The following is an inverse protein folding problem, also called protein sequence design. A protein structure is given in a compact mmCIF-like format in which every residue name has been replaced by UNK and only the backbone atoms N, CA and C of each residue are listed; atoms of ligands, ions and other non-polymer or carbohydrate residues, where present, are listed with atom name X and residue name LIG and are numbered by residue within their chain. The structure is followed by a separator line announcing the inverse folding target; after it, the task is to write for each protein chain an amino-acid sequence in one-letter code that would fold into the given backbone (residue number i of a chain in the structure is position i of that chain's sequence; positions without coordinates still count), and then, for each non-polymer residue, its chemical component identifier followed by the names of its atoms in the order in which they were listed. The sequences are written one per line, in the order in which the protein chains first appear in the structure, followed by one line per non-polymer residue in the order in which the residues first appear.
data_IF_149782780883
#
_entry.id   IF_149782780883
#
_cell.length_a   1.000
_cell.length_b   1.000
_cell.length_c   1.000
_cell.angle_alpha   90.00
_cell.angle_beta   90.00
_cell.angle_gamma   90.00
#
_symmetry.space_group_name_H-M   'P 1'
#
loop_
_entity.id
_entity.type
_entity.pdbx_description
1 polymer ?
#
# COMPACT_ATOMS: atom_id res chain seq x y z
N UNK A 1 -6.62 -7.80 37.44
CA UNK A 1 -6.75 -7.01 36.16
C UNK A 1 -7.74 -7.35 34.98
N UNK A 2 -9.65 -7.06 34.87
CA UNK A 2 -9.58 -7.72 33.79
C UNK A 2 -9.27 -7.82 32.30
N UNK A 3 -9.26 -8.62 31.61
CA UNK A 3 -8.84 -8.63 29.94
C UNK A 3 -9.57 -7.45 29.52
N UNK A 4 -8.38 -7.07 28.54
CA UNK A 4 -8.51 -5.84 27.16
C UNK A 4 -9.64 -4.75 27.25
N UNK A 5 -9.38 -3.77 28.48
CA UNK A 5 -9.85 -2.54 28.72
C UNK A 5 -9.58 -1.37 27.70
N UNK A 6 -8.35 -1.49 26.96
CA UNK A 6 -7.89 -0.50 26.62
C UNK A 6 -8.47 -0.35 25.02
N UNK A 7 -9.37 -1.32 24.69
CA UNK A 7 -9.59 -1.25 22.85
C UNK A 7 -11.12 -1.09 23.25
N UNK A 8 -11.49 0.13 23.61
CA UNK A 8 -13.23 0.66 23.96
C UNK A 8 -13.73 0.81 22.68
N UNK A 9 -14.14 -0.08 21.76
CA UNK A 9 -15.15 0.49 20.60
C UNK A 9 -16.49 0.94 20.89
N UNK A 10 -15.93 2.57 21.45
CA UNK A 10 -17.23 3.29 21.95
C UNK A 10 -18.28 3.64 20.38
N UNK A 11 -18.91 4.45 20.97
CA UNK A 11 -19.83 4.68 19.88
C UNK A 11 -19.53 5.96 19.19
N UNK A 12 -18.77 6.68 19.84
CA UNK A 12 -18.25 7.86 19.14
C UNK A 12 -17.28 7.18 18.24
N UNK A 13 -16.60 6.48 17.98
CA UNK A 13 -15.35 5.59 17.41
C UNK A 13 -16.10 5.49 15.79
N UNK A 14 -17.61 4.66 16.01
CA UNK A 14 -18.27 5.07 14.40
C UNK A 14 -18.55 6.70 13.72
N UNK A 15 -18.57 6.54 12.12
CA UNK A 15 -18.48 7.80 11.89
C UNK A 15 -19.80 7.97 11.97
N UNK A 16 -20.35 9.67 12.03
CA UNK A 16 -21.24 10.04 12.08
C UNK A 16 -22.09 9.48 11.34
N UNK A 17 -23.16 8.36 11.08
CA UNK A 17 -24.14 7.84 10.14
C UNK A 17 -24.60 7.01 11.21
N UNK A 18 -25.98 7.37 10.98
CA UNK A 18 -27.33 7.09 12.01
C UNK A 18 -27.44 5.42 11.68
N UNK A 19 -26.75 4.48 12.49
CA UNK A 19 -26.81 3.20 12.21
C UNK A 19 -27.96 2.72 13.13
N UNK A 20 -28.70 1.57 12.42
CA UNK A 20 -29.74 0.90 13.47
C UNK A 20 -28.82 -0.36 14.64
N UNK A 21 -29.18 -0.10 15.71
CA UNK A 21 -28.77 -1.08 17.04
C UNK A 21 -28.41 -2.41 16.01
N UNK A 22 -28.77 -3.08 15.41
CA UNK A 22 -28.31 -3.99 14.59
C UNK A 22 -27.10 -4.02 14.01
N UNK A 23 -26.93 -2.90 13.08
CA UNK A 23 -25.81 -2.86 11.87
C UNK A 23 -24.70 -2.07 13.29
N UNK A 24 -24.69 -1.50 14.52
CA UNK A 24 -24.06 -1.20 15.78
C UNK A 24 -23.34 -2.35 16.26
N UNK A 25 -23.88 -3.55 16.36
CA UNK A 25 -23.95 -4.41 17.55
C UNK A 25 -23.05 -5.72 16.42
N UNK A 26 -23.78 -5.56 15.09
CA UNK A 26 -22.90 -5.84 14.01
C UNK A 26 -21.11 -5.87 13.70
N UNK A 27 -21.41 -4.60 13.68
CA UNK A 27 -19.73 -3.87 13.52
C UNK A 27 -18.65 -3.99 14.64
N UNK A 28 -19.55 -3.73 16.00
CA UNK A 28 -18.56 -3.97 17.44
C UNK A 28 -18.10 -5.72 17.42
N UNK A 29 -18.69 -6.36 16.59
CA UNK A 29 -18.25 -7.75 16.53
C UNK A 29 -17.35 -8.05 15.20
N UNK A 30 -17.69 -7.70 14.54
CA UNK A 30 -16.21 -7.65 13.41
C UNK A 30 -15.36 -7.07 13.95
N UNK A 31 -15.34 -5.68 14.69
CA UNK A 31 -14.01 -4.82 14.61
C UNK A 31 -13.20 -5.69 16.27
N UNK A 32 -14.22 -6.25 17.13
CA UNK A 32 -13.60 -7.48 17.74
C UNK A 32 -12.91 -8.58 17.29
N UNK A 33 -13.37 -8.98 16.55
CA UNK A 33 -13.08 -10.57 15.55
C UNK A 33 -11.40 -9.81 14.88
N UNK A 34 -11.75 -8.73 14.31
CA UNK A 34 -10.11 -8.37 13.89
C UNK A 34 -9.23 -8.40 14.36
N UNK A 35 -9.98 -7.01 15.87
CA UNK A 35 -8.68 -7.33 16.38
C UNK A 35 -8.37 -8.70 16.98
N UNK A 36 -8.76 -9.91 17.42
CA UNK A 36 -8.34 -11.07 18.11
C UNK A 36 -7.83 -11.28 16.56
N UNK A 37 -8.13 -11.63 15.63
CA UNK A 37 -7.60 -12.24 14.37
C UNK A 37 -5.93 -11.07 14.36
N UNK A 38 -5.27 -9.80 14.59
CA UNK A 38 -4.59 -9.71 14.54
C UNK A 38 -3.79 -10.03 15.70
N UNK A 39 -3.65 -10.78 16.80
CA UNK A 39 -3.35 -10.82 17.74
C UNK A 39 -3.21 -12.33 17.28
N UNK A 40 -3.56 -13.45 17.21
CA UNK A 40 -3.39 -14.59 16.38
C UNK A 40 -2.61 -14.22 15.23
N UNK A 41 -2.59 -13.47 14.72
CA UNK A 41 -1.84 -13.51 13.29
C UNK A 41 -0.23 -13.40 13.70
N UNK A 42 -0.04 -12.48 14.00
CA UNK A 42 1.22 -11.75 14.93
C UNK A 42 1.88 -12.43 16.12
N UNK A 43 1.50 -14.13 16.18
CA UNK A 43 2.01 -14.56 17.03
C UNK A 43 3.50 -15.18 17.17
N UNK A 44 4.37 -14.89 15.66
CA UNK A 44 5.79 -15.15 15.60
C UNK A 44 6.42 -13.92 16.19
N UNK A 45 5.63 -12.59 16.20
CA UNK A 45 6.73 -11.63 16.74
C UNK A 45 6.53 -11.61 18.33
N UNK A 46 7.66 -11.26 18.89
CA UNK A 46 7.98 -10.80 20.26
C UNK A 46 7.27 -9.61 20.70
N UNK A 47 6.14 -9.48 20.73
CA UNK A 47 5.39 -8.49 21.59
C UNK A 47 4.62 -8.13 22.51
N UNK A 48 5.81 -6.79 22.78
CA UNK A 48 5.14 -6.76 24.61
C UNK A 48 3.39 -6.17 24.47
N UNK A 49 2.34 -7.22 24.97
CA UNK A 49 0.94 -6.44 25.29
C UNK A 49 0.43 -6.10 26.39
N UNK A 50 1.75 -5.66 27.16
CA UNK A 50 1.44 -5.47 28.82
C UNK A 50 0.68 -4.53 28.70
N UNK A 51 -0.27 -4.12 29.86
CA UNK A 51 -1.14 -2.83 29.83
C UNK A 51 0.02 -1.94 29.82
N UNK A 52 1.00 -1.58 30.89
CA UNK A 52 2.38 -0.78 30.38
C UNK A 52 2.74 -0.28 29.12
N UNK A 53 3.02 -0.99 28.29
CA UNK A 53 3.81 -0.77 27.08
C UNK A 53 2.59 -0.28 26.07
N UNK A 54 1.41 -0.98 26.21
CA UNK A 54 0.37 -0.69 25.26
C UNK A 54 -0.11 1.01 25.67
N UNK A 55 0.14 1.33 26.81
CA UNK A 55 -0.46 2.45 27.84
C UNK A 55 0.63 3.93 27.25
N UNK A 56 1.79 3.34 27.35
CA UNK A 56 3.31 4.16 26.66
C UNK A 56 3.27 4.49 25.68
N UNK A 57 2.90 3.63 24.60
CA UNK A 57 2.82 3.18 23.18
C UNK A 57 1.71 4.35 22.71
N UNK A 58 0.47 4.35 23.28
CA UNK A 58 -0.42 4.94 23.04
C UNK A 58 -0.14 6.98 23.35
N UNK A 59 0.40 7.33 24.53
CA UNK A 59 1.06 8.02 25.00
C UNK A 59 1.92 8.69 23.99
N UNK A 60 3.02 7.77 23.87
CA UNK A 60 4.39 8.31 22.32
C UNK A 60 3.43 8.60 21.24
N UNK A 61 2.52 8.33 20.57
CA UNK A 61 1.90 8.61 19.27
C UNK A 61 1.32 10.19 19.47
N UNK A 62 0.91 10.49 20.40
CA UNK A 62 0.45 12.37 20.57
C UNK A 62 -0.81 12.41 19.82
N UNK A 63 -0.90 13.11 18.50
CA UNK A 63 -2.39 13.38 18.19
C UNK A 63 -2.95 11.95 17.42
N UNK A 64 -1.42 11.32 16.89
CA UNK A 64 -2.05 9.97 16.00
C UNK A 64 -2.76 9.32 16.58
N UNK A 65 -2.69 9.07 17.91
CA UNK A 65 -3.15 8.03 18.46
C UNK A 65 -4.96 8.31 18.66
N UNK A 66 -5.53 8.97 18.42
CA UNK A 66 -6.89 9.65 17.70
C UNK A 66 -7.13 9.05 16.08
N UNK A 67 -6.02 9.04 15.47
CA UNK A 67 -6.48 8.45 14.24
C UNK A 67 -6.80 7.29 13.85
N UNK A 68 -8.35 7.00 13.57
CA UNK A 68 -8.86 5.53 12.87
C UNK A 68 -8.34 5.32 11.95
N UNK A 69 -8.09 3.47 11.96
CA UNK A 69 -7.83 2.89 11.06
C UNK A 69 -9.23 2.04 11.08
N UNK A 70 -9.11 1.83 9.93
CA UNK A 70 -10.38 1.08 9.53
C UNK A 70 -11.51 0.68 10.05
N UNK A 71 -11.92 2.50 10.86
CA UNK A 71 -12.89 2.86 11.75
C UNK A 71 -13.08 2.11 13.16
N UNK A 72 -11.44 2.19 13.59
CA UNK A 72 -11.41 1.20 14.57
C UNK A 72 -10.37 2.22 15.43
N UNK A 73 -10.61 3.12 16.52
CA UNK A 73 -10.01 3.80 17.25
C UNK A 73 -8.71 3.27 17.88
N UNK A 74 -7.96 4.51 18.78
CA UNK A 74 -6.45 3.33 19.23
C UNK A 74 -5.56 2.32 18.31
N UNK A 75 -6.39 1.85 17.30
CA UNK A 75 -6.01 1.11 15.93
C UNK A 75 -4.38 1.48 15.54
N UNK A 76 -3.70 2.74 15.79
CA UNK A 76 -2.99 3.00 15.39
C UNK A 76 -1.77 2.49 16.87
N UNK A 77 -2.35 2.17 18.39
CA UNK A 77 -1.66 2.15 19.02
C UNK A 77 -1.05 0.35 18.53
N UNK A 78 -2.19 -0.82 18.15
CA UNK A 78 -1.74 -1.86 17.83
C UNK A 78 -0.90 -1.84 16.21
N UNK A 79 -0.88 -0.51 15.63
CA UNK A 79 -0.71 -0.68 14.51
C UNK A 79 1.37 -0.66 14.97
N UNK A 80 1.72 0.14 15.84
CA UNK A 80 2.93 0.97 16.63
C UNK A 80 3.61 -0.15 16.86
N UNK A 81 2.57 -1.10 17.98
CA UNK A 81 3.27 -2.32 19.02
C UNK A 81 3.56 -3.25 17.66
N UNK A 82 3.17 -3.74 16.84
CA UNK A 82 3.47 -5.25 15.69
C UNK A 82 4.21 -4.09 15.12
N UNK A 83 4.77 -3.51 14.49
CA UNK A 83 5.12 -2.70 13.23
C UNK A 83 6.85 -2.51 13.99
N UNK A 84 6.44 -2.25 15.00
CA UNK A 84 7.71 -1.86 16.33
C UNK A 84 8.57 -3.60 16.44
N UNK A 85 7.55 -4.54 16.82
CA UNK A 85 8.08 -5.79 17.07
C UNK A 85 8.70 -6.75 15.91
N UNK A 86 8.13 -6.24 14.56
CA UNK A 86 8.48 -6.50 13.36
C UNK A 86 9.68 -6.16 12.57
N UNK A 87 10.07 -4.35 13.55
CA UNK A 87 10.96 -3.79 12.44
C UNK A 87 11.90 -4.86 13.77
N UNK A 88 12.16 -5.15 14.74
CA UNK A 88 13.07 -5.57 15.36
C UNK A 88 13.87 -7.19 14.89
N UNK A 89 12.96 -7.60 14.61
CA UNK A 89 12.93 -9.11 13.71
C UNK A 89 13.55 -8.99 12.76
N UNK A 90 12.90 -8.29 11.17
CA UNK A 90 13.21 -7.91 10.29
C UNK A 90 13.92 -7.04 9.60
N UNK A 91 14.05 -6.00 9.94
CA UNK A 91 15.21 -5.28 9.69
C UNK A 91 16.65 -5.66 9.10
N UNK A 92 17.00 -5.22 7.77
CA UNK A 92 18.06 -5.94 7.22
C UNK A 92 19.37 -5.55 8.31
N UNK A 93 20.30 -6.34 8.49
CA UNK A 93 21.36 -6.50 9.86
C UNK A 93 22.98 -6.61 8.61
N UNK A 94 22.44 -7.17 8.15
CA UNK A 94 23.81 -7.25 7.18
C UNK A 94 24.14 -6.02 5.87
N UNK A 95 23.22 -4.76 5.74
CA UNK A 95 23.56 -4.18 5.33
C UNK A 95 22.68 -2.57 5.83
N UNK A 96 23.40 -1.32 5.31
CA UNK A 96 22.86 -0.36 6.33
C UNK A 96 21.79 0.17 5.61
N UNK A 97 20.58 0.11 6.40
CA UNK A 97 19.08 0.57 6.28
C UNK A 97 19.36 2.54 6.16
N UNK A 98 19.30 3.53 5.05
CA UNK A 98 19.10 4.73 4.61
C UNK A 98 17.65 4.84 4.50
N UNK A 99 16.91 4.03 4.57
CA UNK A 99 15.41 4.65 4.91
C UNK A 99 14.42 3.42 5.54
N UNK A 100 13.32 4.15 6.10
CA UNK A 100 12.81 2.86 6.43
C UNK A 100 11.18 3.67 7.00
N UNK A 101 10.24 3.23 6.09
CA UNK A 101 9.08 3.69 6.04
C UNK A 101 7.46 2.80 5.63
N UNK A 102 6.20 2.54 6.92
CA UNK A 102 5.38 1.82 6.81
C UNK A 102 4.69 2.80 5.69
N UNK A 103 3.82 1.86 4.98
CA UNK A 103 2.82 3.24 3.77
C UNK A 103 1.54 2.34 3.75
N UNK A 104 0.43 2.90 3.60
CA UNK A 104 -0.77 2.27 2.77
C UNK A 104 -0.11 1.97 1.43
N UNK A 105 -1.61 1.13 0.97
CA UNK A 105 -1.68 0.32 -0.38
C UNK A 105 -2.83 1.09 -0.38
N UNK A 106 -2.78 2.23 -1.36
CA UNK A 106 -3.93 2.23 -2.48
C UNK A 106 -5.06 1.27 -2.71
N UNK A 107 -6.42 1.02 -2.29
CA UNK A 107 -6.94 -0.10 -2.61
C UNK A 107 -7.32 -0.45 -4.01
N UNK A 108 -7.08 -1.62 -4.09
CA UNK A 108 -7.51 -1.48 -6.00
C UNK A 108 -5.62 -1.72 -6.88
N UNK A 109 -4.04 -1.73 -6.26
CA UNK A 109 -3.37 -1.77 -7.07
C UNK A 109 -2.48 -3.26 -6.74
N UNK A 110 -3.42 -3.92 -6.03
CA UNK A 110 -2.94 -5.79 -6.34
C UNK A 110 -3.32 -6.22 -7.54
N UNK A 111 -2.65 -6.06 -8.72
CA UNK A 111 -2.56 -7.01 -9.86
C UNK A 111 -3.37 -6.38 -11.23
N UNK A 112 -2.95 -5.99 -12.34
CA UNK A 112 -3.83 -6.08 -12.94
C UNK A 112 -5.00 -7.07 -13.00
N UNK A 113 -6.03 -6.81 -13.55
CA UNK A 113 -7.26 -7.75 -13.56
C UNK A 113 -7.74 -8.79 -12.53
N UNK A 114 -7.56 -9.03 -11.01
CA UNK A 114 -7.71 -9.37 -10.32
C UNK A 114 -8.67 -8.83 -9.29
N UNK A 115 -9.88 -8.96 -9.38
CA UNK A 115 -10.58 -8.78 -7.74
C UNK A 115 -10.33 -8.96 -6.40
N UNK A 116 -10.15 -8.25 -5.76
CA UNK A 116 -9.01 -8.46 -4.40
C UNK A 116 -10.50 -9.73 -4.03
N UNK A 117 -9.62 -11.01 -3.87
CA UNK A 117 -10.07 -12.11 -2.98
C UNK A 117 -9.91 -11.43 -1.66
N UNK A 118 -11.27 -11.54 -0.85
CA UNK A 118 -11.08 -10.99 0.62
C UNK A 118 -10.51 -11.69 1.42
N UNK A 119 -9.94 -12.92 1.05
CA UNK A 119 -9.28 -13.39 1.69
C UNK A 119 -7.53 -12.71 2.15
N UNK A 120 -7.13 -12.60 3.18
CA UNK A 120 -5.73 -11.78 2.64
C UNK A 120 -5.70 -10.62 1.93
N UNK A 121 -6.29 -9.38 1.73
CA UNK A 121 -6.00 -8.23 1.06
C UNK A 121 -5.03 -7.47 1.51
N UNK A 122 -4.20 -6.87 0.79
CA UNK A 122 -2.84 -6.43 1.38
C UNK A 122 -3.60 -4.60 1.32
N UNK A 123 -2.66 -4.01 2.97
CA UNK A 123 -3.04 -2.66 3.04
C UNK A 123 -1.87 -2.23 3.07
N UNK A 124 -0.99 -2.69 3.87
CA UNK A 124 0.33 -1.88 3.81
C UNK A 124 1.85 -2.23 3.32
N UNK A 125 2.51 -1.66 3.22
CA UNK A 125 4.01 -2.43 3.06
C UNK A 125 5.12 -1.44 4.07
N UNK A 126 5.62 -2.47 5.17
CA UNK A 126 6.71 -1.70 5.64
C UNK A 126 7.91 -2.06 4.25
N UNK A 127 8.35 -0.72 3.94
CA UNK A 127 10.12 -0.64 3.00
C UNK A 127 11.43 -0.14 3.54
N UNK A 128 12.22 -1.17 3.60
CA UNK A 128 13.33 -0.74 3.85
C UNK A 128 14.56 -0.63 2.84
N UNK A 129 14.89 0.69 2.64
CA UNK A 129 15.65 1.06 1.61
C UNK A 129 17.50 0.74 1.77
N UNK A 130 18.35 -0.10 1.58
CA UNK A 130 19.54 0.36 1.91
C UNK A 130 20.39 0.48 -0.06
N UNK A 131 21.61 0.53 -0.04
CA UNK A 131 22.52 1.33 -1.09
C UNK A 131 22.38 -0.27 -1.81
N UNK A 132 22.10 -1.00 -1.89
CA UNK A 132 22.15 -2.24 -2.84
C UNK A 132 20.58 -2.96 -2.88
N UNK A 133 19.75 -2.68 -2.08
CA UNK A 133 17.98 -3.15 -1.70
C UNK A 133 17.33 -2.40 -1.66
N UNK A 134 15.83 -2.67 -2.18
CA UNK A 134 15.06 -2.18 -1.49
C UNK A 134 13.78 -3.33 -0.97
N UNK A 135 13.71 -3.79 0.68
CA UNK A 135 13.16 -4.59 1.30
C UNK A 135 11.61 -4.20 1.51
N UNK A 136 10.72 -4.86 0.80
CA UNK A 136 9.34 -4.72 0.99
C UNK A 136 8.52 -5.67 1.69
N UNK A 137 8.11 -5.63 2.59
CA UNK A 137 7.13 -6.34 3.50
C UNK A 137 5.21 -6.11 3.16
N UNK A 138 4.46 -7.05 2.57
CA UNK A 138 3.30 -6.64 2.11
C UNK A 138 2.67 -7.18 3.82
N UNK A 139 1.47 -6.48 4.29
CA UNK A 139 0.62 -6.79 5.15
C UNK A 139 -0.57 -6.15 5.26
N UNK A 140 -1.64 -7.40 5.60
CA UNK A 140 -2.85 -7.65 5.83
C UNK A 140 -3.43 -6.29 6.69
N UNK A 141 -4.73 -5.79 6.68
CA UNK A 141 -5.35 -5.20 7.68
C UNK A 141 -5.33 -5.60 9.13
N UNK A 142 -4.68 -7.01 9.45
CA UNK A 142 -4.35 -6.97 10.54
C UNK A 142 -3.29 -7.15 10.86
N UNK A 143 -2.05 -6.39 10.00
CA UNK A 143 -0.87 -5.85 10.17
C UNK A 143 0.07 -7.52 9.81
N UNK A 144 -0.56 -8.69 9.90
CA UNK A 144 -0.03 -9.93 9.22
C UNK A 144 0.93 -9.64 8.05
N UNK A 145 2.66 -10.03 8.27
CA UNK A 145 3.29 -9.79 6.89
C UNK A 145 2.83 -11.25 6.27
N UNK A 146 2.76 -10.67 4.81
CA UNK A 146 1.87 -12.08 4.08
C UNK A 146 2.91 -12.26 3.17
N UNK A 147 4.02 -10.97 2.67
CA UNK A 147 4.80 -11.33 1.91
C UNK A 147 6.48 -10.76 1.72
N UNK A 148 7.49 -10.92 1.36
CA UNK A 148 8.54 -10.38 0.86
C UNK A 148 8.80 -10.18 -0.45
N UNK A 149 9.45 -8.97 -0.47
CA UNK A 149 10.01 -8.66 -1.53
C UNK A 149 11.42 -8.34 -1.87
N UNK A 150 12.30 -8.37 -2.95
CA UNK A 150 13.10 -8.28 -2.58
C UNK A 150 13.95 -7.41 -3.92
N UNK A 151 14.07 -6.56 -3.91
CA UNK A 151 14.35 -5.79 -5.40
C UNK A 151 15.57 -5.05 -5.38
N UNK A 152 16.77 -5.65 -5.71
CA UNK A 152 18.08 -5.16 -6.14
C UNK A 152 17.96 -3.22 -6.89
N UNK A 153 18.36 -2.32 -6.44
CA UNK A 153 18.56 -1.36 -6.91
C UNK A 153 18.83 -1.27 -7.80
N UNK A 154 20.17 -1.63 -9.21
CA UNK A 154 20.32 -2.07 -10.02
C UNK A 154 19.36 -2.41 -11.04
N UNK A 155 17.88 -3.33 -11.03
CA UNK A 155 17.02 -3.98 -11.28
C UNK A 155 15.93 -2.50 -11.44
N UNK A 156 16.16 -1.11 -10.98
CA UNK A 156 15.25 -0.16 -10.92
C UNK A 156 15.64 0.57 -12.44
N UNK A 157 14.67 0.74 -13.17
CA UNK A 157 14.96 1.46 -14.68
C UNK A 157 14.64 2.75 -13.96
N UNK A 158 13.64 3.56 -13.73
CA UNK A 158 13.20 4.90 -13.10
C UNK A 158 12.26 4.82 -12.08
N UNK A 159 12.13 5.55 -11.57
CA UNK A 159 11.73 6.34 -10.23
C UNK A 159 10.81 7.33 -9.79
N UNK A 160 9.71 7.87 -10.60
CA UNK A 160 8.84 8.98 -10.42
C UNK A 160 7.96 9.20 -9.75
N UNK A 161 7.17 10.31 -9.36
CA UNK A 161 5.66 10.68 -9.16
C UNK A 161 4.51 10.90 -10.26
N UNK A 162 3.57 10.33 -10.02
CA UNK A 162 2.42 9.95 -10.85
C UNK A 162 0.84 10.91 -10.21
N UNK A 163 0.46 11.60 -11.00
CA UNK A 163 -0.64 11.85 -10.57
C UNK A 163 -1.87 11.24 -11.17
N UNK A 164 -1.31 10.12 -12.30
CA UNK A 164 -2.36 9.29 -12.91
C UNK A 164 -3.19 8.28 -12.24
N UNK A 165 -4.29 8.78 -12.35
CA UNK A 165 -5.52 8.10 -12.21
C UNK A 165 -5.53 6.70 -12.69
N UNK A 166 -4.79 5.76 -12.47
CA UNK A 166 -5.91 4.48 -12.51
C UNK A 166 -6.88 3.84 -12.20
N UNK A 167 -7.77 3.64 -12.08
CA UNK A 167 -8.93 3.44 -11.50
C UNK A 167 -9.76 3.95 -10.32
N UNK A 168 -10.58 4.62 -10.66
CA UNK A 168 -11.63 5.41 -10.47
C UNK A 168 -11.27 6.07 -8.49
N UNK A 169 -10.56 5.68 -7.83
CA UNK A 169 -10.23 5.26 -6.36
C UNK A 169 -9.15 6.42 -6.49
N UNK A 170 -9.91 7.39 -5.76
CA UNK A 170 -9.40 8.69 -4.88
C UNK A 170 -8.93 8.45 -3.59
N UNK A 171 -7.44 7.79 -3.96
CA UNK A 171 -6.49 7.94 -2.27
C UNK A 171 -5.50 8.76 -2.17
N UNK A 172 -4.66 9.31 -2.84
CA UNK A 172 -3.99 9.97 -2.90
C UNK A 172 -3.89 11.23 -4.13
N UNK A 173 -3.39 12.30 -4.34
CA UNK A 173 -3.06 13.24 -5.11
C UNK A 173 -1.45 13.11 -5.84
N UNK A 174 -1.10 12.18 -5.57
CA UNK A 174 0.55 11.92 -5.92
C UNK A 174 0.92 10.54 -5.39
N UNK A 175 1.22 9.51 -6.32
CA UNK A 175 1.93 8.48 -5.86
C UNK A 175 3.44 8.61 -6.64
N UNK A 176 4.06 7.31 -5.37
CA UNK A 176 5.50 7.00 -5.98
C UNK A 176 5.49 5.80 -6.88
N UNK A 177 5.81 6.02 -7.96
CA UNK A 177 6.21 4.72 -9.02
C UNK A 177 7.76 4.29 -8.89
N UNK A 178 8.04 2.33 -8.74
CA UNK A 178 8.95 2.12 -8.75
C UNK A 178 9.04 1.01 -10.13
N UNK A 179 9.23 1.95 -11.14
CA UNK A 179 9.67 0.97 -12.54
C UNK A 179 10.63 -0.20 -12.59
N UNK A 180 10.34 -1.48 -12.67
CA UNK A 180 11.83 -2.06 -12.94
C UNK A 180 11.95 -2.65 -14.29
N UNK A 181 12.81 -2.99 -14.61
CA UNK A 181 13.72 -3.61 -15.80
C UNK A 181 12.61 -4.87 -16.33
N UNK A 182 12.31 -4.23 -17.65
CA UNK A 182 11.72 -5.53 -18.16
C UNK A 182 11.69 -6.85 -17.34
N UNK A 183 10.58 -7.30 -16.74
CA UNK A 183 9.95 -8.24 -16.05
C UNK A 183 9.19 -9.16 -17.24
N UNK A 184 9.48 -10.81 -17.16
CA UNK A 184 8.68 -11.38 -18.25
C UNK A 184 7.18 -11.79 -17.98
N UNK A 185 6.64 -11.18 -16.95
CA UNK A 185 5.40 -12.22 -16.74
C UNK A 185 4.66 -11.58 -15.87
N UNK A 186 4.72 -9.76 -15.26
CA UNK A 186 4.03 -9.42 -14.61
C UNK A 186 3.91 -7.48 -15.35
N UNK A 187 2.84 -6.86 -14.53
CA UNK A 187 3.55 -4.96 -14.59
C UNK A 187 4.79 -5.32 -13.68
N UNK A 188 5.75 -4.00 -14.38
CA UNK A 188 7.31 -4.36 -14.44
C UNK A 188 7.20 -2.89 -13.04
N UNK A 189 6.08 -2.31 -12.35
CA UNK A 189 5.57 -1.06 -11.88
C UNK A 189 4.80 -1.33 -10.52
N UNK A 190 5.45 -0.63 -9.39
CA UNK A 190 5.03 -0.73 -8.04
C UNK A 190 4.66 0.67 -7.85
N UNK A 191 3.58 0.86 -6.98
CA UNK A 191 2.80 2.22 -6.85
C UNK A 191 2.83 1.97 -5.62
N UNK A 192 3.15 3.45 -5.19
CA UNK A 192 2.97 3.44 -3.33
C UNK A 192 2.30 4.79 -2.56
N UNK A 193 1.38 4.72 -2.44
CA UNK A 193 0.60 6.30 -1.73
C UNK A 193 0.79 6.51 -0.50
N UNK A 194 1.26 7.92 -0.04
CA UNK A 194 0.88 8.65 0.99
C UNK A 194 0.43 8.32 2.48
N UNK A 195 0.16 7.96 3.02
CA UNK A 195 -0.54 7.73 4.32
C UNK A 195 -1.48 9.02 4.80
N UNK A 196 -0.63 10.25 4.15
CA UNK A 196 -2.24 11.59 4.45
C UNK A 196 -1.76 11.98 2.88
N UNK A 197 -2.97 11.90 2.58
CA UNK A 197 -2.96 12.46 0.67
C UNK A 197 -3.05 13.66 0.82
N UNK A 198 -3.24 14.83 2.06
CA UNK A 198 -2.92 16.27 2.27
C UNK A 198 -1.46 16.65 2.43
N UNK A 199 -0.60 15.29 2.90
CA UNK A 199 0.70 15.61 2.93
C UNK A 199 1.36 14.50 2.38
N UNK A 200 2.26 14.82 0.99
CA UNK A 200 2.37 13.43 0.54
C UNK A 200 4.28 13.71 0.85
N UNK A 201 4.67 14.20 2.07
CA UNK A 201 5.95 14.35 2.53
C UNK A 201 7.03 13.10 2.42
N UNK A 202 6.44 11.93 3.29
CA UNK A 202 6.96 10.73 3.16
C UNK A 202 7.00 10.08 2.01
N UNK A 203 6.04 10.32 0.85
CA UNK A 203 6.42 9.72 -0.67
C UNK A 203 7.70 10.61 -1.33
N UNK A 204 7.49 11.69 -1.10
CA UNK A 204 8.59 13.33 -1.01
C UNK A 204 9.75 12.20 -0.76
N UNK A 205 9.74 12.30 0.61
CA UNK A 205 11.53 11.97 1.34
C UNK A 205 11.45 10.09 0.82
N UNK A 206 10.96 9.23 -0.23
CA UNK A 206 11.43 7.85 -0.39
C UNK A 206 11.93 8.34 -1.63
N UNK A 207 11.58 9.17 -2.55
CA UNK A 207 11.64 10.11 -3.68
C UNK A 207 13.47 9.86 -3.66
N UNK A 208 13.40 10.90 -2.92
CA UNK A 208 14.50 11.92 -2.68
C UNK A 208 15.61 10.48 -2.28
N UNK A 209 15.96 9.74 -1.19
CA UNK A 209 16.01 8.68 -0.65
C UNK A 209 16.64 7.80 -2.07
N UNK A 210 15.36 7.53 -2.94
CA UNK A 210 16.20 6.55 -4.19
C UNK A 210 16.57 7.45 -5.67
N UNK A 211 16.86 8.88 -5.31
CA UNK A 211 17.12 9.42 -6.14
C UNK A 211 18.62 9.70 -5.81
N UNK A 212 18.83 9.62 -4.32
CA UNK A 212 20.52 9.41 -3.88
C UNK A 212 21.61 8.39 -4.34
N UNK A 213 20.23 7.40 -4.62
CA UNK A 213 21.31 6.07 -5.10
C UNK A 213 21.57 6.15 -6.41
N UNK A 214 21.48 7.36 -7.22
CA UNK A 214 21.71 7.43 -8.56
C UNK A 214 20.64 6.63 -9.51
N UNK A 215 19.56 6.32 -8.57
CA UNK A 215 18.15 5.79 -9.81
C UNK A 215 17.80 6.92 -10.49
N UNK A 216 17.54 6.67 -11.95
CA UNK A 216 16.94 7.02 -13.12
C UNK A 216 15.28 8.51 -12.78
N UNK A 217 15.44 8.99 -12.42
CA UNK A 217 13.68 9.99 -12.46
C UNK A 217 13.37 10.24 -13.63
N UNK A 218 13.33 9.42 -14.88
CA UNK A 218 12.32 9.69 -16.24
C UNK A 218 10.96 9.32 -16.10
N UNK A 219 10.05 10.27 -16.56
CA UNK A 219 8.52 9.74 -16.59
C UNK A 219 8.86 8.96 -17.89
N UNK A 220 8.15 8.18 -17.76
CA UNK A 220 7.87 6.91 -19.13
C UNK A 220 7.01 8.24 -20.23
N UNK A 221 7.67 8.08 -21.29
CA UNK A 221 6.94 8.78 -22.30
C UNK A 221 5.57 7.38 -22.92
N UNK A 222 4.48 8.31 -22.93
CA UNK A 222 3.17 7.80 -23.47
C UNK A 222 4.30 6.75 -24.89
N UNK A 223 3.86 5.76 -25.00
CA UNK A 223 4.25 5.49 -26.50
C UNK A 223 2.53 5.38 -27.06
N UNK A 224 2.98 6.62 -27.46
CA UNK A 224 1.72 7.37 -28.21
C UNK A 224 1.50 6.67 -29.53
N UNK A 225 3.03 6.48 -30.48
CA UNK A 225 3.74 5.70 -31.71
C UNK A 225 2.88 4.57 -32.02
N UNK A 226 2.28 3.39 -30.79
CA UNK A 226 1.53 2.18 -30.62
C UNK A 226 -0.11 2.35 -31.52
N UNK A 227 -0.58 3.43 -30.76
CA UNK A 227 -1.46 3.79 -30.77
C UNK A 227 -1.60 4.39 -32.35
N UNK A 228 -1.40 5.34 -32.86
CA UNK A 228 -0.81 5.59 -33.84
C UNK A 228 -0.30 4.53 -34.78
N UNK A 229 0.83 3.79 -34.70
CA UNK A 229 0.31 2.73 -35.50
C UNK A 229 -0.56 1.87 -35.86
N UNK A 230 -1.34 1.23 -34.86
CA UNK A 230 -2.63 0.64 -34.80
C UNK A 230 -4.15 1.62 -35.61
N UNK A 231 -3.99 2.69 -35.37
CA UNK A 231 -4.90 3.97 -35.86
C UNK A 231 -4.52 3.70 -37.61
N UNK A 232 -3.16 3.46 -37.80
CA UNK A 232 -2.27 3.80 -39.35
C UNK A 232 -3.02 2.46 -40.20
N UNK A 233 -2.61 1.26 -39.76
CA UNK A 233 -2.89 -0.75 -39.99
C UNK A 233 -4.89 -0.11 -39.98
N UNK A 234 -5.54 0.75 -39.73
CA UNK A 234 -6.93 0.57 -38.98
C UNK A 234 -7.45 0.94 -40.55
N UNK A 235 -6.80 2.51 -40.66
CA UNK A 235 -6.85 3.49 -42.16
C UNK A 235 -6.84 2.48 -43.40
N UNK A 236 -5.16 2.14 -43.24
CA UNK A 236 -5.03 1.30 -44.57
C UNK A 236 -6.30 -0.01 -45.07
N UNK A 237 -6.42 -0.89 -43.91
CA UNK A 237 -7.19 -1.43 -43.79
C UNK A 237 -9.15 -0.96 -44.36
N UNK A 238 -9.53 -0.12 -43.91
CA UNK A 238 -10.74 0.10 -44.44
C UNK A 238 -10.50 0.85 -45.47
N UNK A 239 -9.81 1.09 -46.05
CA UNK A 239 -9.16 2.06 -47.78
C UNK A 239 -9.14 0.62 -48.38
N UNK A 240 -8.41 -0.31 -48.20
CA UNK A 240 -8.73 -2.02 -49.05
C UNK A 240 -10.16 -2.32 -48.95
N UNK A 241 -10.64 -2.15 -47.82
CA UNK A 241 -12.25 -2.65 -47.76
C UNK A 241 -13.05 -2.58 -48.65
N UNK A 242 -12.89 -1.14 -49.22
CA UNK A 242 -13.81 -0.03 -49.71
C UNK A 242 -13.19 0.32 -50.81
N UNK A 243 -11.78 -0.18 -51.24
CA UNK A 243 -11.81 -0.05 -53.08
C UNK A 243 -12.39 -1.29 -53.18
N UNK A 244 -11.86 -2.59 -52.86
CA UNK A 244 -12.53 -3.93 -53.35
C UNK A 244 -13.46 -3.96 -53.27
N UNK A 245 -14.50 -3.28 -52.91
CA UNK A 245 -15.99 -3.02 -52.93
C UNK A 245 -16.84 -2.24 -53.84
N UNK A 246 -15.61 -1.78 -54.45
CA UNK A 246 -15.43 -0.85 -55.75
C UNK A 246 -15.24 -1.41 -57.12
N UNK A 247 -14.07 -2.52 -56.82
CA UNK A 247 -14.09 -3.44 -58.38
C UNK A 247 -15.20 -4.25 -57.93
N UNK A 248 -16.34 -4.75 -57.67
CA UNK A 248 -16.79 -5.87 -57.68
C UNK A 248 -18.31 -5.43 -57.86
N UNK A 249 -18.45 -4.12 -58.04
CA UNK A 249 -19.89 -3.61 -58.79
C UNK A 249 -19.28 -3.09 -60.32
#
# INVERSE_FOLDING_TARGET
MNKYELIDIDEESLADVTLSNEQKESLKKSLKFTLNWCFINNTDLDIDFSPSNIYSTYLSLGPERDYTIHLIKNAKVLQKLVISAFNKKFTPKNEEVISSKFLNIGAGMEFNDIAPYWGETLFYYQMYITHKNIYLYSFSNTFKAINEQIIPIEKIETVYLSNSYKDNMKFSNVNLVIQLKDTPFSSNKLYFVSDDPKDPKDIQDILSTLLSLNIPNTLPKRKTLSKLLIVFIFVIFALFTTLGLLDSI
#
